data_IF_179535396529
#
_entry.id   IF_179535396529
#
_cell.length_a   1.000
_cell.length_b   1.000
_cell.length_c   1.000
_cell.angle_alpha   90.00
_cell.angle_beta   90.00
_cell.angle_gamma   90.00
#
_symmetry.space_group_name_H-M   'P 1'
#
loop_
_entity.id
_entity.type
_entity.pdbx_description
1 polymer ?
#
# COMPACT_ATOMS: atom_id res chain seq x y z
N UNK A 1 13.82 -6.56 -0.87
CA UNK A 1 13.52 -6.72 -2.62
C UNK A 1 11.59 -6.09 -2.07
N UNK A 2 11.55 -4.56 -2.23
CA UNK A 2 9.90 -4.11 -1.60
C UNK A 2 8.85 -4.78 -2.14
N UNK A 3 8.25 -4.91 -1.27
CA UNK A 3 6.63 -5.60 -1.99
C UNK A 3 5.66 -4.65 -2.02
N UNK A 4 5.61 -3.99 -2.87
CA UNK A 4 4.53 -3.26 -3.35
C UNK A 4 3.67 -3.39 -4.50
N UNK A 5 2.95 -4.17 -4.30
CA UNK A 5 2.19 -5.25 -5.16
C UNK A 5 1.16 -3.91 -6.08
N UNK A 6 0.85 -2.55 -6.13
CA UNK A 6 0.63 -1.90 -7.17
C UNK A 6 1.97 -0.94 -7.66
N UNK A 7 3.07 -0.98 -7.39
CA UNK A 7 4.69 0.05 -7.94
C UNK A 7 5.46 -1.24 -8.52
N UNK A 8 5.70 -2.47 -7.81
CA UNK A 8 6.28 -3.39 -8.04
C UNK A 8 5.80 -4.87 -8.66
N UNK A 9 6.43 -5.38 -9.59
CA UNK A 9 5.79 -6.64 -9.85
C UNK A 9 6.57 -8.05 -9.31
N UNK A 10 6.24 -9.22 -9.25
CA UNK A 10 6.53 -10.06 -8.64
C UNK A 10 6.40 -11.47 -9.37
N UNK A 11 6.86 -12.23 -10.00
CA UNK A 11 6.91 -13.67 -10.63
C UNK A 11 5.35 -14.16 -10.37
N UNK A 12 4.69 -15.24 -10.73
CA UNK A 12 3.81 -15.91 -10.39
C UNK A 12 2.42 -15.05 -9.95
N UNK A 13 2.54 -13.31 -9.77
CA UNK A 13 1.54 -13.02 -9.02
C UNK A 13 1.07 -11.84 -10.29
N UNK A 14 0.74 -12.33 -10.92
CA UNK A 14 0.64 -11.40 -12.67
C UNK A 14 -0.95 -10.35 -12.46
N UNK A 15 -1.97 -11.28 -11.89
CA UNK A 15 -3.49 -10.76 -11.71
C UNK A 15 -3.14 -10.00 -10.78
N UNK A 16 -2.67 -10.42 -9.28
CA UNK A 16 -2.66 -9.01 -8.17
C UNK A 16 -2.10 -7.75 -8.53
N UNK A 17 -0.48 -8.33 -9.16
CA UNK A 17 0.04 -7.01 -9.56
C UNK A 17 -0.67 -6.17 -10.77
N UNK A 18 -1.17 -6.38 -11.44
CA UNK A 18 -2.45 -6.13 -12.41
C UNK A 18 -3.42 -4.98 -11.52
N UNK A 19 -4.04 -5.68 -11.04
CA UNK A 19 -5.15 -5.02 -10.12
C UNK A 19 -4.72 -3.73 -9.15
N UNK A 20 -3.16 -4.43 -8.18
CA UNK A 20 -3.26 -2.69 -7.71
C UNK A 20 -2.69 -2.00 -8.12
N UNK A 21 -2.01 -2.37 -9.27
CA UNK A 21 -1.75 -0.88 -10.53
C UNK A 21 -2.60 -0.52 -10.94
N UNK A 22 -3.87 -1.09 -11.11
CA UNK A 22 -4.80 -0.48 -11.69
C UNK A 22 -5.57 0.34 -10.39
N UNK A 23 -5.10 0.10 -9.12
CA UNK A 23 -5.86 0.82 -8.37
C UNK A 23 -5.17 2.64 -8.16
N UNK A 24 -3.80 2.48 -8.73
CA UNK A 24 -3.13 3.36 -8.41
C UNK A 24 -3.45 4.57 -9.75
N UNK A 25 -3.74 4.03 -10.71
CA UNK A 25 -4.30 4.24 -12.34
C UNK A 25 -5.51 5.22 -12.05
N UNK A 26 -6.50 4.46 -11.01
CA UNK A 26 -7.71 5.05 -10.74
C UNK A 26 -7.64 6.01 -9.74
N UNK A 27 -7.15 5.96 -8.66
CA UNK A 27 -6.53 7.42 -7.68
C UNK A 27 -6.21 8.41 -8.46
N UNK A 28 -5.48 8.46 -9.46
CA UNK A 28 -4.95 9.16 -9.74
C UNK A 28 -5.59 10.43 -10.96
N UNK A 29 -6.43 9.54 -11.39
CA UNK A 29 -7.67 10.24 -12.34
C UNK A 29 -8.75 10.57 -11.61
N UNK A 30 -9.03 9.79 -10.72
CA UNK A 30 -10.26 10.53 -9.73
C UNK A 30 -9.64 11.98 -9.13
N UNK A 31 -8.57 11.99 -8.60
CA UNK A 31 -7.70 13.16 -8.02
C UNK A 31 -8.57 14.27 -9.11
N UNK A 32 -7.77 14.27 -10.39
CA UNK A 32 -8.00 15.36 -11.18
C UNK A 32 -9.39 15.68 -11.67
N UNK A 33 -10.19 14.71 -11.54
CA UNK A 33 -11.60 14.83 -11.93
C UNK A 33 -12.25 15.76 -10.71
N UNK A 34 -11.85 15.22 -9.30
CA UNK A 34 -12.41 15.38 -8.30
C UNK A 34 -11.79 16.97 -7.14
N UNK A 35 -10.57 16.81 -7.26
CA UNK A 35 -9.79 18.05 -6.57
C UNK A 35 -10.62 19.53 -6.70
N UNK A 36 -11.13 20.00 -7.51
CA UNK A 36 -11.91 21.08 -7.51
C UNK A 36 -12.95 21.59 -6.75
N UNK A 37 -13.68 20.01 -6.58
CA UNK A 37 -14.81 19.99 -5.65
C UNK A 37 -14.45 19.72 -4.36
N UNK A 38 -13.24 20.18 -3.92
CA UNK A 38 -12.80 19.65 -2.82
C UNK A 38 -12.70 18.69 -1.69
N UNK A 39 -12.95 17.25 -2.63
CA UNK A 39 -12.57 16.30 -2.38
C UNK A 39 -11.31 15.76 -2.28
N UNK A 40 -10.67 15.06 -1.24
CA UNK A 40 -9.35 14.64 -1.23
C UNK A 40 -9.41 12.94 -1.58
N UNK A 41 -8.59 12.72 -2.38
CA UNK A 41 -8.33 11.14 -2.98
C UNK A 41 -6.59 10.75 -2.76
N UNK A 42 -6.45 9.84 -2.01
CA UNK A 42 -5.37 9.55 -1.78
C UNK A 42 -5.50 7.74 -1.89
N UNK A 43 -3.97 7.26 -1.96
CA UNK A 43 -3.55 5.88 -2.11
C UNK A 43 -2.93 5.37 -0.78
N UNK A 44 -2.57 4.55 -0.23
CA UNK A 44 -1.95 3.49 0.56
C UNK A 44 -1.40 2.26 0.41
N UNK A 45 0.08 2.69 0.37
CA UNK A 45 0.61 1.29 -0.49
C UNK A 45 1.41 0.79 0.66
N UNK A 46 0.85 -0.32 1.99
CA UNK A 46 1.21 -1.06 2.72
C UNK A 46 2.49 -2.14 2.20
N UNK A 47 3.42 -1.99 2.98
CA UNK A 47 4.31 -3.46 3.01
C UNK A 47 3.72 -4.42 3.21
N UNK A 48 4.40 -5.81 3.52
CA UNK A 48 3.81 -6.73 4.09
C UNK A 48 3.21 -6.77 5.81
N UNK A 49 1.92 -6.76 6.03
CA UNK A 49 1.22 -6.06 7.23
C UNK A 49 0.48 -7.60 7.60
N UNK A 50 0.82 -7.78 9.45
CA UNK A 50 0.23 -8.96 9.96
C UNK A 50 -1.13 -9.58 9.74
N UNK A 51 -1.86 -10.12 9.17
CA UNK A 51 -3.08 -9.88 8.78
C UNK A 51 -3.09 -11.91 8.72
N UNK A 52 -4.27 -12.15 8.56
CA UNK A 52 -4.44 -13.58 8.39
C UNK A 52 -4.28 -14.04 7.35
N UNK A 53 -4.70 -13.15 6.01
CA UNK A 53 -4.06 -13.59 4.78
C UNK A 53 -2.64 -14.06 4.97
N UNK A 54 -1.72 -13.17 5.66
CA UNK A 54 0.05 -13.43 5.71
C UNK A 54 0.14 -14.69 6.69
N UNK A 55 -0.63 -15.25 7.20
CA UNK A 55 -0.59 -16.12 8.46
C UNK A 55 -0.68 -17.56 7.16
N UNK A 56 -2.13 -17.57 6.23
CA UNK A 56 -2.42 -18.42 5.25
C UNK A 56 -1.07 -18.47 4.70
N UNK A 57 -0.89 -17.43 4.28
CA UNK A 57 0.22 -17.35 3.14
C UNK A 57 1.61 -18.40 3.44
N UNK A 58 1.93 -18.02 5.28
CA UNK A 58 3.44 -18.80 5.86
C UNK A 58 2.86 -20.03 6.23
N UNK A 59 1.65 -20.90 6.32
CA UNK A 59 1.26 -22.02 6.37
C UNK A 59 1.48 -22.85 5.06
N UNK A 60 1.27 -21.95 4.23
CA UNK A 60 1.44 -22.96 2.28
C UNK A 60 2.81 -22.56 1.93
N UNK A 61 3.50 -21.49 2.58
CA UNK A 61 4.92 -21.62 1.65
C UNK A 61 6.04 -21.03 2.96
N UNK A 62 5.86 -21.66 3.56
CA UNK A 62 7.05 -22.50 4.74
C UNK A 62 8.12 -22.46 4.52
N UNK A 63 8.59 -21.25 4.80
CA UNK A 63 10.60 -20.75 4.38
C UNK A 63 10.18 -19.26 3.82
N UNK A 64 9.55 -19.18 2.96
CA UNK A 64 9.61 -17.73 2.20
C UNK A 64 9.23 -16.60 2.88
N UNK A 65 8.29 -16.76 3.83
CA UNK A 65 8.37 -15.69 5.25
C UNK A 65 9.28 -15.34 5.89
N UNK A 66 10.21 -15.76 6.15
CA UNK A 66 11.57 -15.75 7.23
C UNK A 66 12.11 -14.85 6.29
N UNK A 67 12.80 -15.08 4.86
CA UNK A 67 13.04 -13.90 3.87
C UNK A 67 12.66 -12.76 3.34
N UNK A 68 11.71 -13.15 3.32
CA UNK A 68 10.99 -11.79 3.45
C UNK A 68 10.72 -10.65 4.37
N UNK A 69 10.86 -11.25 5.80
CA UNK A 69 11.12 -10.23 6.60
C UNK A 69 12.27 -9.82 6.88
N UNK A 70 13.41 -10.79 6.31
CA UNK A 70 14.56 -10.00 6.29
C UNK A 70 15.08 -9.11 5.40
N UNK A 71 14.32 -9.23 4.56
CA UNK A 71 14.34 -8.20 3.57
C UNK A 71 13.68 -6.46 3.76
N UNK A 72 13.02 -6.43 4.92
CA UNK A 72 12.13 -5.52 5.26
C UNK A 72 13.36 -5.02 6.21
N UNK A 73 13.48 -3.42 6.02
CA UNK A 73 14.78 -2.76 6.77
C UNK A 73 14.49 -2.51 7.98
N UNK A 74 13.28 -2.50 8.52
CA UNK A 74 12.63 -2.56 9.81
C UNK A 74 12.71 -4.08 10.96
N UNK A 75 13.05 -4.77 9.87
CA UNK A 75 12.83 -6.45 10.35
C UNK A 75 12.23 -7.00 11.13
N UNK A 76 10.98 -6.52 10.85
CA UNK A 76 9.48 -7.25 11.43
C UNK A 76 8.06 -6.92 10.11
N UNK A 77 7.11 -7.90 10.43
CA UNK A 77 5.81 -6.93 9.82
C UNK A 77 5.06 -5.89 10.26
N UNK A 78 5.12 -4.99 9.78
CA UNK A 78 4.12 -3.86 10.07
C UNK A 78 2.75 -4.67 10.70
N UNK A 79 2.12 -3.59 11.95
CA UNK A 79 0.76 -3.94 11.97
C UNK A 79 -0.41 -3.73 11.66
N UNK A 80 -1.66 -4.35 11.58
CA UNK A 80 -2.40 -3.39 10.72
C UNK A 80 -3.04 -2.09 11.50
N UNK A 81 -2.54 -1.73 12.84
CA UNK A 81 -3.13 -0.52 13.58
C UNK A 81 -2.13 0.41 12.88
N UNK A 82 -1.14 -0.05 12.50
CA UNK A 82 0.15 1.47 11.50
C UNK A 82 -0.23 1.59 10.41
N UNK A 83 -0.94 1.14 9.95
CA UNK A 83 -1.99 1.17 8.40
C UNK A 83 -2.97 1.56 8.40
N UNK A 84 -3.87 1.68 9.73
CA UNK A 84 -4.94 2.56 10.36
C UNK A 84 -4.17 3.56 10.88
N UNK A 85 -3.41 4.24 11.43
CA UNK A 85 -3.34 5.38 11.66
C UNK A 85 -3.12 6.12 10.84
N UNK A 86 -2.05 5.79 9.63
CA UNK A 86 -1.97 6.58 8.68
C UNK A 86 -3.30 6.80 7.59
N UNK A 87 -4.29 6.02 7.25
CA UNK A 87 -5.69 6.37 7.33
C UNK A 87 -6.45 7.32 7.37
N UNK A 88 -6.47 7.05 9.16
CA UNK A 88 -7.09 7.89 10.03
C UNK A 88 -6.55 9.77 9.68
N UNK A 89 -5.04 9.54 9.49
CA UNK A 89 -4.31 10.86 9.54
C UNK A 89 -4.79 11.42 8.06
N UNK A 90 -5.17 10.46 7.04
CA UNK A 90 -5.15 11.04 5.58
C UNK A 90 -6.52 11.52 5.77
N UNK A 91 -7.73 10.61 6.37
CA UNK A 91 -9.04 11.32 6.67
C UNK A 91 -9.26 12.49 7.75
N UNK A 92 -8.51 12.76 7.99
CA UNK A 92 -8.20 13.70 9.27
C UNK A 92 -7.91 15.47 8.47
N UNK A 93 -8.41 16.65 8.94
CA UNK A 93 -8.05 18.11 8.24
C UNK A 93 -6.91 18.05 8.37
N UNK A 94 -6.02 17.37 9.36
CA UNK A 94 -4.34 17.56 9.46
C UNK A 94 -3.94 17.14 7.96
N UNK A 95 -4.78 16.09 7.53
CA UNK A 95 -4.31 15.95 5.93
C UNK A 95 -4.64 17.24 5.29
N UNK A 96 -5.79 17.99 5.59
CA UNK A 96 -5.71 19.07 4.48
C UNK A 96 -5.35 19.07 3.07
N UNK A 97 -3.89 19.53 3.26
CA UNK A 97 -3.36 19.78 2.09
C UNK A 97 -2.43 18.31 1.40
N UNK A 98 -2.66 16.75 1.87
CA UNK A 98 -2.17 15.47 1.62
C UNK A 98 -2.83 15.20 0.57
N UNK A 99 -2.85 15.28 -0.67
CA UNK A 99 -3.91 14.91 -1.62
C UNK A 99 -2.98 14.77 -2.78
N UNK A 100 -3.19 13.23 -3.21
CA UNK A 100 -2.57 12.43 -4.55
C UNK A 100 -2.51 13.67 -5.42
N UNK A 101 -0.59 13.77 -5.76
CA UNK A 101 -0.76 13.99 -7.19
C UNK A 101 -0.12 12.99 -7.76
N UNK A 102 0.06 13.54 -9.43
CA UNK A 102 0.15 12.45 -10.49
C UNK A 102 1.78 12.33 -10.11
N UNK A 103 2.92 12.62 -9.27
CA UNK A 103 4.12 12.47 -9.13
C UNK A 103 4.38 12.27 -7.92
N UNK A 104 4.06 13.33 -6.79
CA UNK A 104 4.22 13.75 -5.80
C UNK A 104 3.90 13.33 -4.54
N UNK A 105 2.90 12.66 -4.13
CA UNK A 105 1.86 12.43 -2.99
C UNK A 105 1.65 11.01 -3.05
N UNK A 106 2.43 9.78 -2.69
CA UNK A 106 1.95 8.37 -2.40
C UNK A 106 2.38 8.37 -1.08
N UNK A 107 1.54 7.40 -0.26
CA UNK A 107 1.75 7.06 1.10
C UNK A 107 1.88 5.89 1.12
N UNK A 108 3.67 5.66 0.93
CA UNK A 108 4.21 4.31 1.50
C UNK A 108 4.86 4.14 2.37
N UNK A 109 4.65 3.39 3.53
CA UNK A 109 5.31 2.97 4.24
C UNK A 109 5.67 1.43 4.39
N UNK A 110 6.65 1.49 5.47
CA UNK A 110 7.82 0.50 5.50
C UNK A 110 6.67 -0.81 6.54
#
# INVERSE_FOLDING_TARGET
>A
MFFHGGLVGTAGRTAYHASKHGVLGLTKSSVLEYAKDGIRINDVCPDIIHTPMVDRMDETEKGEMDDLIREILIGRLAHPEEVVQVVLFLCSDAASYAIRQDKNFQVIYY
#
